data_IF_544497443281
#
_entry.id   IF_544497443281
#
_cell.length_a   1.000
_cell.length_b   1.000
_cell.length_c   1.000
_cell.angle_alpha   90.00
_cell.angle_beta   90.00
_cell.angle_gamma   90.00
#
_symmetry.space_group_name_H-M   'P 1'
#
loop_
_entity.id
_entity.type
_entity.pdbx_description
1 polymer ?
#
# COMPACT_ATOMS: atom_id res chain seq x y z
N UNK A 1 -41.01 -50.03 -40.04
CA UNK A 1 -40.36 -49.84 -38.99
C UNK A 1 -39.37 -49.11 -38.89
N UNK A 2 -38.29 -49.30 -39.78
CA UNK A 2 -37.05 -48.50 -39.53
C UNK A 2 -37.32 -47.52 -39.58
N UNK A 3 -37.57 -46.48 -40.57
CA UNK A 3 -37.82 -44.97 -40.81
C UNK A 3 -38.40 -44.43 -39.44
N UNK A 4 -39.20 -45.09 -38.59
CA UNK A 4 -40.12 -44.11 -37.67
C UNK A 4 -38.92 -44.57 -36.50
N UNK A 5 -37.44 -45.51 -36.48
CA UNK A 5 -37.00 -45.50 -35.18
C UNK A 5 -35.58 -44.87 -35.51
N UNK A 6 -35.74 -44.82 -36.77
CA UNK A 6 -34.52 -43.60 -37.07
C UNK A 6 -34.99 -41.98 -36.93
N UNK A 7 -36.21 -41.34 -37.11
CA UNK A 7 -36.59 -40.41 -36.97
C UNK A 7 -36.95 -40.10 -35.11
N UNK A 8 -37.06 -41.54 -34.66
CA UNK A 8 -37.09 -41.20 -32.96
C UNK A 8 -35.90 -41.42 -32.56
N UNK A 9 -35.20 -41.80 -32.51
CA UNK A 9 -33.34 -41.79 -32.20
C UNK A 9 -33.13 -39.99 -32.13
N UNK A 10 -33.56 -39.33 -33.43
CA UNK A 10 -33.23 -38.05 -34.38
C UNK A 10 -33.66 -37.29 -32.93
N UNK A 11 -35.09 -36.87 -32.69
CA UNK A 11 -36.03 -36.18 -31.95
C UNK A 11 -35.17 -36.57 -30.76
N UNK A 12 -34.47 -37.54 -30.27
CA UNK A 12 -34.53 -37.81 -29.05
C UNK A 12 -33.01 -37.26 -28.17
N UNK A 13 -32.11 -37.14 -29.98
CA UNK A 13 -30.99 -36.63 -29.81
C UNK A 13 -31.13 -35.33 -29.67
N UNK A 14 -31.77 -34.49 -30.49
CA UNK A 14 -32.49 -32.97 -30.34
C UNK A 14 -32.52 -32.67 -28.98
N UNK A 15 -33.43 -33.65 -28.37
CA UNK A 15 -34.42 -33.20 -26.68
C UNK A 15 -32.57 -33.16 -25.91
N UNK A 16 -32.08 -34.40 -25.93
CA UNK A 16 -30.80 -34.26 -25.41
C UNK A 16 -29.88 -33.02 -25.75
N UNK A 17 -29.81 -32.83 -26.61
CA UNK A 17 -29.03 -31.09 -27.08
C UNK A 17 -29.34 -30.11 -26.38
N UNK A 18 -30.84 -29.93 -26.53
CA UNK A 18 -31.52 -29.01 -25.98
C UNK A 18 -31.06 -28.95 -24.18
N UNK A 19 -31.37 -30.04 -23.62
CA UNK A 19 -31.38 -30.39 -22.65
C UNK A 19 -29.94 -29.63 -21.59
N UNK A 20 -29.16 -30.25 -22.92
CA UNK A 20 -27.14 -30.09 -22.17
C UNK A 20 -27.21 -28.28 -22.44
N UNK A 21 -28.01 -27.90 -23.40
CA UNK A 21 -27.54 -26.45 -23.73
C UNK A 21 -28.41 -25.53 -22.95
N UNK A 22 -29.74 -26.03 -22.30
CA UNK A 22 -29.91 -25.37 -21.25
C UNK A 22 -29.69 -25.08 -19.96
N UNK A 23 -28.53 -26.48 -19.55
CA UNK A 23 -27.78 -26.65 -18.56
C UNK A 23 -26.38 -25.88 -18.53
N UNK A 24 -25.97 -25.44 -19.86
CA UNK A 24 -24.74 -24.82 -19.94
C UNK A 24 -24.74 -23.23 -19.15
N UNK A 25 -25.88 -22.46 -19.22
CA UNK A 25 -25.91 -21.38 -18.48
C UNK A 25 -25.87 -20.96 -16.97
N UNK A 26 -25.13 -21.35 -16.16
CA UNK A 26 -24.91 -21.36 -14.74
C UNK A 26 -24.35 -20.21 -14.39
N UNK A 27 -24.05 -18.92 -15.07
CA UNK A 27 -23.67 -17.93 -14.83
C UNK A 27 -24.61 -16.86 -14.76
N UNK A 28 -25.07 -16.90 -13.17
CA UNK A 28 -26.17 -15.65 -12.74
C UNK A 28 -25.40 -14.25 -13.34
N UNK A 29 -26.59 -13.42 -13.52
CA UNK A 29 -26.12 -12.23 -13.79
C UNK A 29 -25.95 -11.26 -12.80
N UNK A 30 -24.54 -11.11 -13.32
CA UNK A 30 -23.66 -10.49 -11.62
C UNK A 30 -24.31 -8.95 -11.71
N UNK A 31 -25.08 -8.88 -10.32
CA UNK A 31 -25.75 -7.05 -9.96
C UNK A 31 -24.25 -6.75 -9.93
N UNK A 32 -23.04 -5.86 -10.84
CA UNK A 32 -22.36 -4.88 -10.07
C UNK A 32 -22.96 -4.27 -8.95
N UNK A 33 -23.78 -3.20 -9.53
CA UNK A 33 -24.33 -2.38 -8.27
C UNK A 33 -24.35 -2.89 -6.99
N UNK A 34 -24.59 -4.19 -6.90
CA UNK A 34 -25.18 -4.62 -5.32
C UNK A 34 -23.44 -4.93 -4.86
N UNK A 35 -22.88 -5.73 -5.79
CA UNK A 35 -21.34 -5.83 -5.04
C UNK A 35 -20.24 -4.95 -5.09
N UNK A 36 -20.69 -3.97 -5.94
CA UNK A 36 -20.16 -2.56 -5.44
C UNK A 36 -20.31 -2.01 -4.02
N UNK A 37 -21.86 -1.63 -3.59
CA UNK A 37 -21.99 -1.65 -2.33
C UNK A 37 -21.61 -2.08 -1.65
N UNK A 38 -21.65 -3.89 -1.29
CA UNK A 38 -21.32 -4.52 -0.28
C UNK A 38 -19.65 -4.28 -0.21
N UNK A 39 -18.71 -3.76 -0.86
CA UNK A 39 -17.50 -3.74 -0.90
C UNK A 39 -17.83 -2.38 -0.45
N UNK A 40 -17.78 -0.90 -1.01
CA UNK A 40 -18.15 -0.19 0.19
C UNK A 40 -18.15 -0.25 1.45
N UNK A 41 -19.14 -0.99 1.65
CA UNK A 41 -19.54 -1.40 3.27
C UNK A 41 -18.65 -2.19 3.89
N UNK A 42 -18.00 -3.13 3.34
CA UNK A 42 -16.73 -3.67 4.22
C UNK A 42 -15.57 -3.23 3.64
N UNK A 43 -15.24 -1.86 2.99
CA UNK A 43 -14.15 -1.20 2.79
C UNK A 43 -14.22 0.12 3.97
N UNK A 44 -15.45 0.55 4.26
CA UNK A 44 -15.82 1.48 5.27
C UNK A 44 -15.79 0.76 6.73
N UNK A 45 -16.10 -0.26 7.28
CA UNK A 45 -15.51 -1.61 8.23
C UNK A 45 -14.24 -1.47 8.13
N UNK A 46 -13.18 -1.87 7.28
CA UNK A 46 -11.79 -2.18 7.01
C UNK A 46 -11.08 -1.28 7.57
N UNK A 47 -11.53 0.43 7.00
CA UNK A 47 -10.95 1.68 7.33
C UNK A 47 -10.95 1.80 9.11
N UNK A 48 -12.43 1.81 9.78
CA UNK A 48 -12.64 2.09 10.52
C UNK A 48 -11.87 1.19 11.93
N UNK A 49 -12.04 -0.39 11.71
CA UNK A 49 -11.94 -0.82 12.46
C UNK A 49 -9.73 -1.08 12.23
N UNK A 50 -8.90 -0.56 11.11
CA UNK A 50 -7.43 -0.15 10.52
C UNK A 50 -7.38 1.15 11.91
N UNK A 51 -8.05 2.06 11.79
CA UNK A 51 -7.78 3.36 12.65
C UNK A 51 -7.99 3.29 14.01
N UNK A 52 -8.55 1.97 14.44
CA UNK A 52 -9.52 1.73 16.20
C UNK A 52 -10.88 2.42 16.43
N UNK A 53 -11.11 3.34 15.20
CA UNK A 53 -12.98 4.04 15.56
C UNK A 53 -13.86 3.03 15.35
N UNK A 54 -14.77 3.08 16.07
CA UNK A 54 -16.54 2.58 16.20
C UNK A 54 -17.18 3.40 15.10
N UNK A 55 -16.77 4.56 14.46
CA UNK A 55 -17.86 5.44 13.48
C UNK A 55 -16.80 6.49 12.65
N UNK A 56 -17.13 6.84 12.16
CA UNK A 56 -16.35 8.21 11.73
C UNK A 56 -16.11 9.56 12.52
N UNK A 57 -14.83 9.85 12.71
CA UNK A 57 -14.93 11.30 13.66
C UNK A 57 -15.61 12.66 12.69
N UNK A 58 -15.62 13.17 13.41
CA UNK A 58 -16.57 14.97 13.46
C UNK A 58 -15.94 15.34 12.47
N UNK A 59 -16.02 16.08 10.94
CA UNK A 59 -15.24 16.52 10.18
C UNK A 59 -14.51 17.65 10.83
N UNK A 60 -13.06 17.69 10.03
CA UNK A 60 -12.40 19.12 10.66
C UNK A 60 -12.92 20.29 10.12
N UNK A 61 -13.51 21.72 11.01
CA UNK A 61 -13.66 22.49 10.65
C UNK A 61 -12.16 23.33 9.89
N UNK A 62 -10.99 22.88 9.50
CA UNK A 62 -10.20 23.47 8.71
C UNK A 62 -10.18 22.96 7.23
N UNK A 63 -10.66 24.13 6.43
CA UNK A 63 -10.32 24.20 5.03
C UNK A 63 -9.38 24.00 4.48
N UNK A 64 -8.13 24.54 4.99
CA UNK A 64 -6.96 23.87 4.34
C UNK A 64 -5.88 23.01 5.05
N UNK A 65 -5.14 22.14 4.73
CA UNK A 65 -4.14 21.12 5.19
C UNK A 65 -2.99 21.83 5.29
N UNK A 66 -2.47 21.77 5.94
CA UNK A 66 -0.63 22.88 6.42
C UNK A 66 0.40 22.07 5.37
N UNK A 67 1.01 22.80 4.84
CA UNK A 67 1.96 22.07 3.77
C UNK A 67 2.82 21.32 4.60
N UNK A 68 3.40 21.22 5.69
CA UNK A 68 4.07 20.54 6.17
C UNK A 68 3.28 18.74 6.49
N UNK A 69 2.34 18.96 6.74
CA UNK A 69 1.34 17.53 6.45
C UNK A 69 1.20 16.99 5.21
N UNK A 70 1.06 17.72 4.37
CA UNK A 70 0.79 17.80 2.23
C UNK A 70 2.63 16.94 2.43
N UNK A 71 3.46 17.66 2.65
CA UNK A 71 5.05 17.12 2.36
C UNK A 71 5.18 15.98 2.88
N UNK A 72 5.04 15.33 3.95
CA UNK A 72 4.54 14.33 5.16
C UNK A 72 4.11 13.28 4.08
N UNK A 73 2.55 13.45 3.39
CA UNK A 73 1.88 12.28 2.84
C UNK A 73 2.47 12.45 1.71
N UNK A 74 2.84 13.08 1.01
CA UNK A 74 3.92 12.89 -0.23
C UNK A 74 5.40 12.29 -0.25
N UNK A 75 5.43 12.38 0.96
CA UNK A 75 6.56 11.92 1.11
C UNK A 75 6.62 10.28 1.46
N UNK A 76 5.33 9.78 2.06
CA UNK A 76 4.80 8.62 2.55
C UNK A 76 4.17 7.81 1.62
N UNK A 77 3.52 8.46 0.66
CA UNK A 77 3.33 8.32 -0.57
C UNK A 77 4.22 7.64 -1.54
N UNK A 78 5.32 8.05 -1.98
CA UNK A 78 6.87 8.23 -2.56
C UNK A 78 7.19 6.89 -2.36
N UNK A 79 7.81 6.93 -0.60
CA UNK A 79 7.91 5.36 0.12
C UNK A 79 6.93 4.18 0.33
N UNK A 80 5.98 4.21 0.03
CA UNK A 80 4.63 3.17 -0.36
C UNK A 80 4.97 2.29 -1.67
N UNK A 81 5.15 3.25 -2.44
CA UNK A 81 5.57 3.26 -3.82
C UNK A 81 6.31 2.43 -3.80
N UNK A 82 7.57 2.39 -3.52
CA UNK A 82 9.19 2.11 -3.35
C UNK A 82 9.34 0.65 -2.78
N UNK A 83 8.49 0.52 -1.49
CA UNK A 83 8.09 -0.96 -0.76
C UNK A 83 7.39 -1.94 -1.46
N UNK A 84 6.60 -1.40 -2.19
CA UNK A 84 5.60 -2.06 -3.14
C UNK A 84 6.45 -2.69 -4.28
N UNK A 85 7.16 -2.13 -4.87
CA UNK A 85 8.06 -2.86 -5.74
C UNK A 85 9.10 -3.67 -5.52
N UNK A 86 9.58 -3.61 -3.80
CA UNK A 86 10.39 -4.78 -3.14
C UNK A 86 9.52 -5.80 -2.57
N UNK A 87 8.09 -5.65 -1.90
CA UNK A 87 7.34 -6.61 -1.97
C UNK A 87 7.24 -7.80 -2.75
N UNK A 88 7.25 -7.10 -4.30
CA UNK A 88 6.11 -8.19 -5.43
C UNK A 88 7.54 -9.01 -5.93
N UNK A 89 8.75 -8.78 -5.68
CA UNK A 89 10.13 -9.83 -5.35
C UNK A 89 10.05 -10.61 -4.45
N UNK A 90 9.55 -10.31 -3.32
CA UNK A 90 9.55 -11.18 -1.64
C UNK A 90 8.20 -11.64 -1.49
N UNK A 91 8.66 -13.19 -1.30
CA UNK A 91 7.44 -13.61 -1.44
C UNK A 91 7.35 -14.18 0.43
N UNK A 92 7.57 -13.02 1.45
CA UNK A 92 7.52 -13.34 2.65
C UNK A 92 6.83 -12.26 3.44
N UNK A 93 5.49 -12.80 3.77
CA UNK A 93 4.17 -12.09 4.25
C UNK A 93 4.11 -12.48 5.88
N UNK A 94 4.83 -11.79 6.80
CA UNK A 94 5.19 -12.43 8.44
C UNK A 94 3.44 -11.05 8.91
N UNK A 95 2.61 -12.15 8.81
CA UNK A 95 1.54 -11.38 9.00
C UNK A 95 0.85 -11.65 10.74
N UNK A 96 1.68 -10.85 11.31
CA UNK A 96 1.63 -10.04 12.77
C UNK A 96 0.32 -8.99 12.57
N UNK A 97 -0.45 -9.15 14.08
CA UNK A 97 -1.54 -8.70 14.58
C UNK A 97 -0.98 -7.29 14.50
N UNK A 98 -0.18 -6.83 15.07
CA UNK A 98 0.58 -5.24 14.86
C UNK A 98 0.20 -4.68 13.47
N UNK A 99 0.92 -5.35 12.11
CA UNK A 99 0.51 -5.01 10.96
C UNK A 99 -0.75 -4.56 10.42
N UNK A 100 -1.57 -5.27 10.84
CA UNK A 100 -2.89 -5.06 10.51
C UNK A 100 -3.74 -3.60 11.05
N UNK A 101 -3.32 -2.90 12.27
CA UNK A 101 -3.58 -1.69 12.31
C UNK A 101 -2.81 -0.38 12.01
N UNK A 102 -3.62 0.79 11.84
CA UNK A 102 -2.89 2.07 10.96
C UNK A 102 -1.73 1.90 11.83
N UNK A 103 -0.83 3.23 11.49
CA UNK A 103 0.78 3.36 12.07
C UNK A 103 0.69 5.12 11.90
N UNK A 104 1.03 5.79 12.98
CA UNK A 104 0.96 6.77 12.98
C UNK A 104 2.71 7.52 12.62
N UNK A 105 2.67 8.43 11.70
CA UNK A 105 4.11 8.77 10.87
C UNK A 105 4.53 9.84 11.65
N UNK A 106 6.04 9.65 11.75
CA UNK A 106 6.82 11.22 12.24
C UNK A 106 8.04 11.39 11.57
N UNK A 107 8.09 12.74 10.93
CA UNK A 107 9.18 13.11 10.37
C UNK A 107 9.90 13.98 11.32
N UNK A 108 11.49 13.61 11.84
CA UNK A 108 12.62 14.66 12.02
C UNK A 108 13.32 14.65 11.02
N UNK A 109 13.06 16.17 10.75
CA UNK A 109 14.63 17.20 10.22
C UNK A 109 15.74 17.16 10.68
N UNK A 110 16.93 16.47 9.97
CA UNK A 110 18.17 16.66 10.67
C UNK A 110 18.19 18.06 11.60
N UNK A 111 19.15 18.47 12.50
CA UNK A 111 19.40 19.45 13.82
C UNK A 111 20.31 20.13 12.48
N UNK A 112 19.65 21.28 12.14
CA UNK A 112 20.43 22.74 11.54
C UNK A 112 21.90 22.68 12.49
N UNK A 113 22.97 22.74 11.99
CA UNK A 113 24.38 22.92 12.81
C UNK A 113 24.99 23.64 11.33
N UNK A 114 26.31 24.03 11.55
CA UNK A 114 27.20 24.66 10.78
C UNK A 114 27.67 23.29 9.90
N UNK A 115 27.88 23.13 8.64
CA UNK A 115 28.39 22.54 7.82
C UNK A 115 29.80 22.06 8.50
N UNK A 116 30.33 22.16 9.20
CA UNK A 116 31.92 21.74 9.68
C UNK A 116 31.28 20.71 10.89
N UNK A 117 29.95 21.06 11.52
CA UNK A 117 29.80 20.01 12.17
C UNK A 117 29.44 18.56 11.84
N UNK A 118 28.85 18.49 10.77
CA UNK A 118 29.05 17.41 10.11
C UNK A 118 29.91 16.31 9.48
N UNK A 119 31.24 16.99 9.58
CA UNK A 119 32.38 16.26 9.17
C UNK A 119 33.15 15.99 10.70
N UNK A 120 33.73 15.16 10.27
CA UNK A 120 34.90 14.30 11.67
C UNK A 120 35.57 15.16 11.57
N UNK A 121 36.59 15.60 12.98
CA UNK A 121 37.57 16.03 13.52
C UNK A 121 38.23 15.61 12.80
N UNK A 122 38.51 14.00 12.82
CA UNK A 122 39.61 13.28 12.09
C UNK A 122 39.04 12.37 10.86
N UNK A 123 39.20 12.52 9.85
CA UNK A 123 38.85 11.71 8.88
C UNK A 123 40.54 11.78 8.51
N UNK A 124 41.08 10.56 8.49
CA UNK A 124 41.79 9.74 7.50
C UNK A 124 41.49 10.10 6.18
N UNK A 125 42.67 10.96 5.32
CA UNK A 125 42.87 11.46 4.17
C UNK A 125 42.16 10.04 3.03
N UNK A 126 41.34 10.25 2.73
CA UNK A 126 40.46 9.28 1.61
C UNK A 126 39.63 9.16 2.01
N UNK A 127 38.42 9.35 2.83
CA UNK A 127 37.19 9.21 3.49
C UNK A 127 36.39 10.25 4.20
N UNK A 128 35.39 11.13 3.12
CA UNK A 128 34.28 11.60 3.03
C UNK A 128 33.60 11.16 3.91
N UNK A 129 33.38 10.90 5.18
CA UNK A 129 32.04 10.67 5.91
C UNK A 129 30.87 11.79 6.49
N UNK A 130 29.66 12.08 5.87
CA UNK A 130 28.97 13.04 6.33
C UNK A 130 28.47 12.13 7.74
N UNK A 131 28.17 12.98 8.93
CA UNK A 131 27.44 13.03 10.44
C UNK A 131 26.10 13.81 10.28
N UNK A 132 24.43 13.06 10.17
CA UNK A 132 23.26 13.62 10.31
C UNK A 132 22.81 13.44 11.85
N UNK A 133 22.57 14.75 12.43
CA UNK A 133 22.23 14.36 13.74
C UNK A 133 20.93 14.84 14.02
N UNK A 134 20.06 14.34 14.78
CA UNK A 134 18.14 14.21 15.04
C UNK A 134 18.06 14.50 16.10
N UNK A 135 17.00 15.14 16.31
CA UNK A 135 16.03 15.61 17.83
C UNK A 135 15.12 14.78 17.38
N UNK A 136 15.01 13.30 18.17
CA UNK A 136 14.29 12.83 18.91
C UNK A 136 13.29 12.99 19.90
N UNK A 137 13.71 13.90 20.66
CA UNK A 137 13.37 13.77 22.25
C UNK A 137 11.85 13.85 21.98
N UNK A 138 11.02 14.33 20.49
CA UNK A 138 9.30 14.37 21.04
C UNK A 138 8.75 13.79 21.01
N UNK A 139 9.58 11.87 20.27
CA UNK A 139 9.29 10.81 20.21
C UNK A 139 8.86 10.28 21.59
N UNK A 140 7.61 9.27 21.85
CA UNK A 140 7.39 8.60 22.70
C UNK A 140 8.26 7.74 22.97
N UNK A 141 8.82 7.52 24.39
CA UNK A 141 10.23 6.97 24.69
C UNK A 141 10.02 5.27 24.73
N UNK A 142 8.47 5.00 24.49
CA UNK A 142 8.18 2.97 24.22
C UNK A 142 8.86 2.75 23.45
N UNK A 143 10.45 2.12 23.10
CA UNK A 143 10.56 1.76 21.43
C UNK A 143 9.24 0.50 21.14
N UNK A 144 8.89 -0.39 22.25
CA UNK A 144 7.68 -1.14 21.63
C UNK A 144 6.85 -0.72 20.65
N UNK A 145 6.47 0.08 20.65
CA UNK A 145 5.61 1.00 19.52
C UNK A 145 6.36 1.02 18.14
N UNK A 146 7.19 1.51 17.77
CA UNK A 146 7.96 1.64 16.42
C UNK A 146 8.20 0.69 15.71
N UNK A 147 7.19 0.76 14.92
CA UNK A 147 7.28 -0.56 13.73
C UNK A 147 8.60 -0.27 12.61
N UNK A 148 8.65 1.02 11.88
CA UNK A 148 9.41 1.07 10.96
C UNK A 148 10.46 2.72 10.96
N UNK A 149 11.64 2.52 10.89
CA UNK A 149 12.32 3.67 10.59
C UNK A 149 13.34 3.78 9.67
N UNK A 150 12.89 4.92 8.67
CA UNK A 150 13.79 5.22 7.52
C UNK A 150 14.81 6.16 7.41
N UNK A 151 16.32 5.94 6.93
CA UNK A 151 16.71 7.99 6.55
C UNK A 151 16.79 8.01 5.43
N UNK A 152 16.28 9.15 4.86
CA UNK A 152 15.73 9.72 3.82
C UNK A 152 16.81 10.66 3.35
N UNK A 153 17.53 10.63 2.61
CA UNK A 153 19.05 12.03 1.98
C UNK A 153 18.34 12.08 0.24
N UNK A 154 18.41 13.53 -0.16
CA UNK A 154 18.26 13.45 -1.54
C UNK A 154 19.65 14.04 -1.97
N UNK A 155 20.11 13.40 -2.72
CA UNK A 155 21.61 12.89 -3.63
C UNK A 155 21.11 13.68 -4.86
N UNK A 156 22.59 15.15 -4.81
CA UNK A 156 22.29 16.14 -5.82
C UNK A 156 23.52 15.42 -6.56
N UNK A 157 23.04 15.32 -7.99
CA UNK A 157 24.35 15.02 -8.89
C UNK A 157 25.48 15.79 -8.94
N UNK A 158 26.72 15.28 -9.37
CA UNK A 158 27.76 16.39 -9.47
C UNK A 158 27.63 16.93 -10.57
N UNK A 159 27.73 17.96 -11.19
CA UNK A 159 27.69 18.62 -12.50
C UNK A 159 29.30 18.45 -13.02
N UNK A 160 30.21 18.33 -12.14
CA UNK A 160 31.67 18.12 -12.59
C UNK A 160 32.11 17.04 -12.55
N UNK A 161 31.17 15.74 -12.44
CA UNK A 161 31.89 14.22 -12.78
C UNK A 161 31.49 13.94 -13.97
N UNK A 162 32.87 13.70 -14.65
CA UNK A 162 32.83 13.23 -15.85
C UNK A 162 32.31 11.35 -16.38
N UNK A 163 31.44 11.10 -17.31
CA UNK A 163 31.35 9.89 -17.82
C UNK A 163 32.33 9.70 -18.00
N UNK A 164 32.96 9.12 -17.50
CA UNK A 164 34.13 8.05 -18.28
C UNK A 164 33.38 6.79 -19.18
#
# INVERSE_FOLDING_TARGET
>A
MKMHLQRALVVLALLNFATVSLSLSTCTTLDFGHIKKKRVEAIRGQILSKLRLTSPPEPSVMTHVPYQVLALYNSTRELLEEMQGEREDSCTQENTESEYYAKEIHKFDMIQGLAEHNELAVCPKGITSKVFRFNVSSVEKNGTNLFRAEFRVLRVPNPSSKRN
#
